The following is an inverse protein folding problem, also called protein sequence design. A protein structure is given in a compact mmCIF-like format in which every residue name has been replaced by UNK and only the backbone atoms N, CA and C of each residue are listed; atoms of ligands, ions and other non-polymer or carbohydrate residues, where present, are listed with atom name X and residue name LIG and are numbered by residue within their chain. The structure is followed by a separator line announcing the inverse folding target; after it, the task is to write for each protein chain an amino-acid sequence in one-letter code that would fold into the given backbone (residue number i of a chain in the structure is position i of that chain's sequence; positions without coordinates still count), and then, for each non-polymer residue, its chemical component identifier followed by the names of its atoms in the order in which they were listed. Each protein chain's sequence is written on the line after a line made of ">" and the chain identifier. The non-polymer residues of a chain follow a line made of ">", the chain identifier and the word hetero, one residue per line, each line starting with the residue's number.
data_IF_158100990206
#
_entry.id   IF_158100990206
#
_cell.length_a   1.000
_cell.length_b   1.000
_cell.length_c   1.000
_cell.angle_alpha   90.00
_cell.angle_beta   90.00
_cell.angle_gamma   90.00
#
_symmetry.space_group_name_H-M   'P 1'
#
loop_
_entity.id
_entity.type
_entity.pdbx_description
1 polymer ?
#
# COMPACT_ATOMS: atom_id res chain seq x y z
N UNK A 1 8.72 24.94 -17.41
CA UNK A 1 9.98 24.21 -17.75
C UNK A 1 9.18 22.40 -17.49
N UNK A 2 10.17 21.65 -18.28
CA UNK A 2 9.53 20.43 -18.19
C UNK A 2 10.38 19.26 -18.44
N UNK A 3 10.58 18.25 -17.55
CA UNK A 3 11.62 17.81 -17.15
C UNK A 3 11.03 16.39 -18.22
N UNK A 4 12.40 15.64 -19.15
CA UNK A 4 12.02 13.86 -19.43
C UNK A 4 11.60 13.32 -18.47
N UNK A 5 10.61 12.89 -18.44
CA UNK A 5 9.71 12.39 -17.21
C UNK A 5 9.04 11.31 -17.77
N UNK A 6 9.04 9.89 -17.76
CA UNK A 6 7.93 9.25 -18.14
C UNK A 6 7.20 8.80 -17.21
N UNK A 7 5.85 8.98 -17.47
CA UNK A 7 5.06 8.69 -16.36
C UNK A 7 4.59 7.34 -16.21
N UNK A 8 4.36 6.48 -15.11
CA UNK A 8 3.90 4.81 -15.52
C UNK A 8 2.77 5.11 -13.92
N UNK A 9 1.67 4.47 -14.80
CA UNK A 9 0.47 3.84 -14.01
C UNK A 9 0.83 2.67 -13.12
N UNK A 10 0.21 3.00 -11.58
CA UNK A 10 0.54 1.88 -10.73
C UNK A 10 -0.93 1.82 -9.58
N UNK A 11 -0.72 0.01 -9.35
CA UNK A 11 -1.72 -0.14 -8.21
C UNK A 11 -1.66 1.14 -7.22
N UNK A 12 -0.64 1.08 -6.43
CA UNK A 12 -0.64 1.70 -5.19
C UNK A 12 0.54 3.37 -5.21
N UNK A 13 -0.59 4.43 -4.85
CA UNK A 13 -0.23 5.62 -4.82
C UNK A 13 1.85 5.61 -4.49
N UNK A 14 1.94 5.43 -3.31
CA UNK A 14 3.56 5.67 -2.48
C UNK A 14 4.67 4.72 -3.48
N UNK A 15 4.23 3.48 -3.91
CA UNK A 15 4.86 2.51 -4.63
C UNK A 15 5.49 3.35 -5.62
N UNK A 16 4.26 3.57 -6.92
CA UNK A 16 4.15 4.38 -7.74
C UNK A 16 4.95 5.86 -8.04
N UNK A 17 5.06 6.20 -7.05
CA UNK A 17 5.46 7.53 -7.16
C UNK A 17 7.17 7.16 -6.82
N UNK A 18 7.46 6.68 -6.31
CA UNK A 18 8.68 6.09 -6.11
C UNK A 18 9.38 5.16 -7.30
N UNK A 19 8.33 4.48 -8.02
CA UNK A 19 8.93 3.63 -8.89
C UNK A 19 8.99 5.20 -10.27
N UNK A 20 8.11 5.69 -10.32
CA UNK A 20 8.37 6.84 -11.26
C UNK A 20 10.07 7.56 -10.89
N UNK A 21 9.94 8.23 -10.04
CA UNK A 21 10.90 9.06 -9.36
C UNK A 21 12.43 7.89 -9.65
N UNK A 22 12.95 6.56 -9.19
CA UNK A 22 13.57 5.57 -9.67
C UNK A 22 13.85 6.10 -11.14
N UNK A 23 12.74 5.64 -11.46
CA UNK A 23 13.15 4.97 -13.18
C UNK A 23 13.42 6.08 -14.25
N UNK A 24 13.06 7.57 -13.35
CA UNK A 24 13.34 8.70 -14.05
C UNK A 24 14.99 9.02 -13.85
N UNK A 25 15.37 8.55 -12.42
CA UNK A 25 17.04 8.63 -12.46
C UNK A 25 18.01 7.35 -12.97
N UNK A 26 17.13 6.41 -13.84
CA UNK A 26 17.75 5.54 -14.36
C UNK A 26 17.50 4.21 -13.61
N UNK A 27 17.34 3.64 -12.55
CA UNK A 27 17.27 2.77 -11.76
C UNK A 27 16.10 2.15 -11.83
N UNK A 28 16.24 1.11 -12.93
CA UNK A 28 14.94 0.82 -13.67
C UNK A 28 14.49 -0.34 -12.07
N UNK A 29 12.79 -0.18 -11.62
CA UNK A 29 12.37 -1.51 -10.69
C UNK A 29 10.94 -0.94 -11.39
N UNK A 30 10.53 -2.47 -10.90
CA UNK A 30 8.71 -2.86 -11.07
C UNK A 30 8.02 -2.20 -9.70
N UNK A 31 6.89 -1.91 -10.26
CA UNK A 31 5.92 -1.74 -8.64
C UNK A 31 5.64 -2.94 -7.87
N UNK A 32 5.86 -4.30 -8.07
CA UNK A 32 5.96 -5.47 -7.57
C UNK A 32 7.39 -5.40 -7.03
N UNK A 33 8.41 -5.12 -7.06
CA UNK A 33 9.69 -5.70 -6.87
C UNK A 33 9.98 -4.41 -5.66
N UNK A 34 9.53 -3.03 -5.74
CA UNK A 34 9.47 -1.75 -5.07
C UNK A 34 8.69 -2.50 -3.41
N UNK A 35 7.45 -3.23 -4.23
CA UNK A 35 6.81 -3.77 -3.06
C UNK A 35 6.69 -4.67 -2.00
N UNK A 36 7.64 -5.65 -2.72
CA UNK A 36 8.31 -6.53 -2.33
C UNK A 36 9.73 -6.41 -1.08
N UNK A 37 10.67 -5.66 -1.64
CA UNK A 37 11.67 -5.02 -1.08
C UNK A 37 11.20 -4.07 0.02
N UNK A 38 10.24 -3.76 0.17
CA UNK A 38 9.83 -2.84 0.88
C UNK A 38 9.26 -3.73 2.11
N UNK A 39 9.34 -4.97 2.31
CA UNK A 39 8.67 -6.07 2.86
C UNK A 39 7.19 -5.74 2.94
N UNK A 40 6.05 -5.11 1.97
CA UNK A 40 5.02 -4.44 1.99
C UNK A 40 3.75 -5.47 2.69
N UNK A 41 3.70 -6.90 1.95
CA UNK A 41 2.78 -7.60 2.35
C UNK A 41 2.41 -7.99 4.03
N UNK A 42 1.69 -7.69 4.82
CA UNK A 42 1.73 -7.64 6.24
C UNK A 42 0.11 -7.96 6.80
N UNK A 43 -0.13 -8.36 7.81
CA UNK A 43 -1.59 -8.12 8.70
C UNK A 43 -1.05 -7.81 9.83
N UNK A 44 -2.19 -7.56 10.26
CA UNK A 44 -2.32 -6.37 11.97
C UNK A 44 -4.20 -6.32 12.20
N UNK A 45 -4.19 -6.96 13.68
CA UNK A 45 -5.36 -6.41 13.87
C UNK A 45 -5.41 -5.84 15.23
N UNK A 46 -5.94 -4.88 15.20
CA UNK A 46 -5.97 -4.00 16.80
C UNK A 46 -7.08 -3.54 16.93
N UNK A 47 -8.10 -4.69 18.31
CA UNK A 47 -9.72 -4.35 18.64
C UNK A 47 -9.64 -3.50 19.03
N UNK A 48 -8.68 -2.44 19.99
CA UNK A 48 -8.94 -1.02 20.75
C UNK A 48 -8.42 -0.03 20.43
N UNK A 49 -8.30 -0.14 19.07
CA UNK A 49 -8.20 0.96 18.43
C UNK A 49 -9.01 1.18 17.44
N UNK A 50 -10.39 2.01 16.94
CA UNK A 50 -11.08 2.36 16.30
C UNK A 50 -10.65 3.04 15.04
N UNK A 51 -10.74 2.68 13.62
CA UNK A 51 -10.48 3.80 12.64
C UNK A 51 -11.55 3.82 11.79
N UNK A 52 -12.24 4.87 11.49
CA UNK A 52 -13.81 4.41 11.16
C UNK A 52 -14.89 4.02 11.85
N UNK A 53 -15.14 3.80 13.16
CA UNK A 53 -15.87 3.35 14.10
C UNK A 53 -15.83 1.67 14.24
N UNK A 54 -14.69 1.34 13.69
CA UNK A 54 -14.91 0.25 13.21
C UNK A 54 -12.97 -0.43 13.53
N UNK A 55 -13.01 -1.74 14.92
CA UNK A 55 -11.27 -2.56 14.96
C UNK A 55 -10.53 -1.53 14.01
N UNK A 56 -9.51 -1.60 14.42
CA UNK A 56 -8.27 -1.26 13.11
C UNK A 56 -8.07 -2.93 12.79
N UNK A 57 -8.32 -3.17 11.34
CA UNK A 57 -7.53 -3.71 10.68
C UNK A 57 -6.34 -3.09 9.14
N UNK A 58 -5.17 -3.66 9.09
CA UNK A 58 -4.77 -3.18 7.41
C UNK A 58 -3.83 -4.59 7.89
N UNK A 59 -3.98 -4.50 5.91
CA UNK A 59 -3.07 -5.61 4.93
C UNK A 59 -1.53 -5.32 4.56
N UNK A 60 -1.39 -4.00 5.46
CA UNK A 60 0.65 -3.34 4.83
C UNK A 60 1.18 -2.40 6.07
N UNK A 61 1.89 -2.88 6.21
CA UNK A 61 2.90 -1.82 7.28
C UNK A 61 2.53 -0.23 6.88
N UNK A 62 2.55 0.47 8.37
CA UNK A 62 2.21 2.26 8.03
C UNK A 62 3.00 2.73 7.00
N UNK A 63 2.16 3.78 6.56
CA UNK A 63 3.01 4.33 5.00
C UNK A 63 3.99 4.97 5.27
N UNK A 64 4.75 5.24 4.69
CA UNK A 64 6.13 5.37 4.59
C UNK A 64 7.12 4.25 5.19
N UNK A 65 6.45 3.00 5.84
CA UNK A 65 7.55 2.12 5.66
C UNK A 65 8.04 1.19 4.63
N UNK A 66 7.41 0.83 3.71
CA UNK A 66 7.78 0.04 2.33
C UNK A 66 8.72 1.08 1.84
N UNK A 67 8.10 2.43 1.16
CA UNK A 67 9.36 2.89 0.62
C UNK A 67 10.87 3.25 1.52
N UNK A 68 11.17 3.31 3.75
CA UNK A 68 11.70 3.19 3.97
C UNK A 68 12.95 2.18 3.87
N UNK A 69 11.80 0.84 3.84
CA UNK A 69 12.48 -0.45 4.04
C UNK A 69 13.04 -0.91 2.39
N UNK A 70 12.20 -0.91 1.48
CA UNK A 70 13.02 -0.78 -0.11
C UNK A 70 14.78 0.13 -0.31
N UNK A 71 14.42 1.61 0.32
CA UNK A 71 15.74 2.17 -0.29
C UNK A 71 16.77 2.43 0.84
N UNK A 72 16.83 1.53 1.90
CA UNK A 72 17.48 1.11 2.74
C UNK A 72 18.04 -0.16 2.18
N UNK A 73 17.35 -1.03 1.56
CA UNK A 73 17.93 -2.24 1.19
C UNK A 73 18.66 -2.13 0.14
N UNK A 74 17.56 -1.18 -1.04
CA UNK A 74 18.92 -0.92 -1.97
C UNK A 74 20.08 0.12 -1.99
N UNK A 75 20.34 1.19 -0.90
CA UNK A 75 20.90 1.35 -0.24
C UNK A 75 21.09 3.40 -0.80
N UNK A 76 19.79 3.53 -1.71
CA UNK A 76 19.02 4.55 -1.89
C UNK A 76 19.00 6.01 -0.61
N UNK A 77 19.53 6.88 -0.88
CA UNK A 77 19.18 8.27 -0.24
C UNK A 77 18.12 9.06 -0.30
N UNK A 78 17.08 8.77 0.51
CA UNK A 78 16.40 9.73 -0.40
C UNK A 78 16.37 11.38 1.25
N UNK A 79 15.74 12.47 0.44
CA UNK A 79 16.17 13.61 1.36
C UNK A 79 14.37 13.33 1.16
N UNK A 80 13.82 14.09 2.79
CA UNK A 80 12.45 14.36 3.29
C UNK A 80 12.31 15.64 3.59
N UNK A 81 11.20 16.46 3.44
CA UNK A 81 10.90 17.94 4.44
C UNK A 81 9.78 17.81 4.76
N UNK A 82 8.93 18.47 5.66
CA UNK A 82 7.67 19.03 6.28
C UNK A 82 7.94 20.08 6.50
N UNK A 83 6.69 21.36 6.06
CA UNK A 83 7.10 22.66 6.21
C UNK A 83 5.87 23.09 6.79
N UNK A 84 5.64 23.98 7.99
CA UNK A 84 4.93 24.84 8.36
C UNK A 84 4.46 25.99 7.73
N UNK A 85 5.18 26.32 6.82
CA UNK A 85 4.93 27.53 6.18
C UNK A 85 4.85 26.95 4.76
N UNK A 86 3.95 27.42 4.10
CA UNK A 86 3.54 26.92 2.29
C UNK A 86 4.66 27.34 1.35
N UNK A 87 4.57 29.04 1.95
CA UNK A 87 5.81 29.70 1.17
C UNK A 87 7.24 28.90 0.85
N UNK A 88 7.94 28.56 1.54
CA UNK A 88 8.89 27.67 2.06
C UNK A 88 9.08 26.21 0.87
N UNK A 89 7.82 25.08 1.52
CA UNK A 89 7.64 24.34 0.94
C UNK A 89 7.32 24.42 -0.98
N UNK A 90 6.60 26.23 -1.15
CA UNK A 90 6.93 26.15 -2.78
C UNK A 90 8.47 26.55 -2.97
N UNK A 91 8.83 27.22 -2.60
CA UNK A 91 10.04 27.67 -2.76
C UNK A 91 11.23 26.01 -3.04
N UNK A 92 11.22 25.26 -1.77
CA UNK A 92 12.02 24.37 -2.23
C UNK A 92 11.59 23.34 -3.29
N UNK A 93 9.99 22.99 -3.76
CA UNK A 93 9.90 22.43 -4.81
C UNK A 93 10.11 23.03 -6.07
N UNK A 94 9.81 24.39 -6.42
CA UNK A 94 10.49 25.30 -7.55
C UNK A 94 11.73 24.90 -7.47
N UNK A 95 12.60 24.90 -6.36
CA UNK A 95 14.52 24.80 -6.65
C UNK A 95 14.38 23.48 -7.16
N UNK A 96 13.80 22.49 -7.03
CA UNK A 96 14.22 21.27 -7.24
C UNK A 96 13.86 21.13 -8.64
N UNK A 97 13.08 21.58 -9.13
CA UNK A 97 11.90 21.51 -10.54
C UNK A 97 13.45 22.18 -11.44
N UNK A 98 14.14 23.39 -10.92
CA UNK A 98 14.87 24.50 -11.44
C UNK A 98 16.55 23.29 -11.87
N UNK A 99 16.50 22.22 -10.58
CA UNK A 99 17.50 21.77 -10.70
C UNK A 99 17.14 20.17 -10.93
N UNK A 100 16.41 20.22 -12.02
CA UNK A 100 16.21 18.78 -12.89
C UNK A 100 15.92 17.63 -12.08
N UNK A 101 15.04 17.80 -10.52
CA UNK A 101 14.54 17.29 -9.35
C UNK A 101 13.38 16.78 -9.56
N UNK A 102 12.57 15.58 -10.26
CA UNK A 102 11.17 15.57 -10.16
C UNK A 102 11.13 14.82 -8.39
N UNK A 103 10.08 15.26 -7.93
CA UNK A 103 9.93 15.79 -6.67
C UNK A 103 8.28 14.63 -6.28
N UNK A 104 8.50 13.95 -5.17
CA UNK A 104 7.24 13.50 -5.01
C UNK A 104 6.95 14.49 -3.75
N UNK A 105 5.46 14.32 -3.77
CA UNK A 105 4.84 14.68 -2.92
C UNK A 105 3.97 14.13 -1.78
N UNK A 106 3.66 14.53 -0.78
CA UNK A 106 2.21 13.29 0.10
C UNK A 106 1.34 14.89 0.02
N UNK A 107 0.14 14.26 -0.38
CA UNK A 107 -1.20 15.41 -0.15
C UNK A 107 -2.52 14.37 -0.24
N UNK A 108 -3.49 15.49 0.47
CA UNK A 108 -4.87 15.03 0.56
C UNK A 108 -5.49 14.56 -1.16
N UNK A 109 -6.61 13.87 -1.00
CA UNK A 109 -7.22 13.31 -2.12
C UNK A 109 -8.76 14.24 -2.28
N UNK A 110 -8.75 14.84 -1.16
CA UNK A 110 -10.06 15.42 -0.87
C UNK A 110 -10.39 16.56 -1.88
N UNK A 111 -9.47 17.39 -2.48
CA UNK A 111 -9.34 18.42 -3.11
C UNK A 111 -8.51 18.09 -4.46
N UNK A 112 -8.44 17.05 -4.98
CA UNK A 112 -7.79 16.96 -6.54
C UNK A 112 -9.12 17.24 -7.13
N UNK A 113 -8.88 17.84 -7.96
CA UNK A 113 -9.83 18.41 -8.90
C UNK A 113 -10.03 17.66 -10.16
N UNK A 114 -9.07 16.80 -10.54
CA UNK A 114 -8.84 15.94 -11.11
C UNK A 114 -9.30 14.37 -10.91
N UNK A 115 -9.69 14.36 -9.90
CA UNK A 115 -10.61 13.22 -9.44
C UNK A 115 -12.09 13.23 -9.49
N UNK A 116 -12.30 12.30 -9.91
CA UNK A 116 -14.18 12.24 -10.08
C UNK A 116 -14.68 12.53 -7.90
N UNK A 117 -15.85 13.03 -8.30
CA UNK A 117 -16.64 13.47 -6.70
C UNK A 117 -16.90 12.09 -5.59
N UNK A 118 -17.18 11.36 -6.48
CA UNK A 118 -16.94 10.29 -5.66
C UNK A 118 -15.59 9.20 -5.30
N UNK A 119 -14.67 9.76 -5.92
CA UNK A 119 -13.10 9.52 -5.59
C UNK A 119 -12.98 10.30 -4.31
N UNK A 120 -13.10 11.44 -3.93
CA UNK A 120 -12.73 12.24 -3.20
C UNK A 120 -13.35 12.58 -1.94
N UNK A 121 -12.24 11.22 -1.33
CA UNK A 121 -12.35 11.24 0.59
C UNK A 121 -11.55 12.03 1.13
N UNK A 122 -11.64 12.31 2.14
CA UNK A 122 -10.59 12.48 3.41
C UNK A 122 -9.73 11.65 3.76
N UNK A 123 -8.59 11.84 3.22
CA UNK A 123 -7.31 10.76 3.04
C UNK A 123 -6.55 11.40 2.68
N UNK A 124 -5.38 11.74 3.70
CA UNK A 124 -4.21 12.78 3.61
C UNK A 124 -2.75 12.23 2.98
N UNK A 125 -2.76 10.84 2.73
CA UNK A 125 -1.57 10.36 2.60
C UNK A 125 -1.29 9.98 1.25
N UNK A 126 -1.72 10.32 0.31
CA UNK A 126 -1.60 10.00 -1.46
C UNK A 126 -0.48 10.57 -1.49
N UNK A 127 0.39 10.01 -2.55
CA UNK A 127 1.73 10.61 -3.52
C UNK A 127 1.22 10.58 -4.97
N UNK A 128 2.11 11.65 -5.04
CA UNK A 128 2.63 12.25 -6.73
C UNK A 128 3.39 13.03 -6.82
N UNK A 129 4.06 13.26 -8.12
CA UNK A 129 5.33 13.25 -8.18
C UNK A 129 4.70 15.06 -9.46
N UNK A 130 5.63 15.94 -8.94
CA UNK A 130 5.41 16.76 -9.83
C UNK A 130 6.92 16.97 -10.22
N UNK A 131 7.25 16.57 -11.68
CA UNK A 131 7.72 16.75 -12.52
C UNK A 131 8.23 17.84 -13.34
N UNK A 132 7.11 19.11 -13.58
CA UNK A 132 7.36 20.46 -13.99
C UNK A 132 6.32 21.10 -13.97
N UNK A 133 6.79 22.50 -14.01
CA UNK A 133 5.86 23.69 -14.21
C UNK A 133 5.37 24.41 -15.19
N UNK A 134 4.80 25.06 -15.93
CA UNK A 134 4.20 25.39 -16.80
C UNK A 134 3.46 26.84 -16.71
N UNK A 135 4.13 28.05 -16.57
CA UNK A 135 3.20 28.88 -16.18
C UNK A 135 2.94 28.95 -14.79
N UNK A 136 1.94 29.36 -14.58
CA UNK A 136 0.75 28.92 -13.20
C UNK A 136 0.88 27.65 -12.86
N UNK A 137 0.90 26.58 -13.59
CA UNK A 137 0.96 25.21 -13.35
C UNK A 137 1.92 24.44 -13.34
N UNK A 138 1.37 23.69 -11.81
CA UNK A 138 2.32 22.30 -12.49
C UNK A 138 2.25 21.16 -12.60
N UNK A 139 3.01 20.26 -13.63
CA UNK A 139 2.83 19.25 -14.23
C UNK A 139 2.92 17.85 -13.70
N UNK A 140 2.11 17.52 -12.95
CA UNK A 140 1.55 16.05 -12.19
C UNK A 140 2.13 14.34 -12.87
N UNK A 141 2.19 13.66 -12.48
CA UNK A 141 2.35 11.93 -12.33
C UNK A 141 1.65 11.78 -11.38
N UNK A 142 0.39 12.03 -11.65
CA UNK A 142 -0.13 10.75 -10.25
C UNK A 142 -0.33 9.37 -10.59
N UNK A 143 0.41 8.14 -9.76
CA UNK A 143 0.59 7.17 -10.30
C UNK A 143 -0.53 6.33 -10.38
N UNK A 144 -1.89 6.67 -10.08
CA UNK A 144 -2.77 6.23 -9.99
C UNK A 144 -3.63 6.40 -11.34
N UNK A 145 -3.45 7.12 -12.16
CA UNK A 145 -3.80 7.35 -13.50
C UNK A 145 -2.78 6.88 -14.69
N UNK A 146 -3.28 7.22 -15.67
CA UNK A 146 -2.68 6.82 -16.85
C UNK A 146 -2.49 7.68 -17.73
N UNK A 147 -2.45 8.76 -17.17
CA UNK A 147 -1.74 10.10 -17.85
C UNK A 147 -1.71 11.18 -17.15
N UNK A 148 -1.03 11.85 -17.51
CA UNK A 148 -0.43 13.20 -16.86
C UNK A 148 -1.54 14.20 -16.49
N UNK A 149 -1.63 14.96 -15.43
CA UNK A 149 -2.72 15.97 -14.73
C UNK A 149 -1.52 17.65 -14.36
N UNK A 150 -2.04 18.30 -14.24
CA UNK A 150 -1.82 19.49 -13.61
C UNK A 150 -2.98 20.09 -12.70
N UNK A 151 -1.95 21.18 -11.58
CA UNK A 151 -2.78 21.67 -10.41
C UNK A 151 -2.07 23.38 -11.13
N UNK A 152 -2.89 24.35 -10.82
CA UNK A 152 -2.39 25.50 -10.67
C UNK A 152 -1.39 25.44 -9.27
N UNK A 153 -0.38 26.59 -8.66
CA UNK A 153 -0.38 26.88 -7.73
C UNK A 153 -1.34 26.84 -6.23
N UNK A 154 -2.34 27.54 -6.46
CA UNK A 154 -3.59 27.54 -4.89
C UNK A 154 -3.79 26.35 -4.93
N UNK A 155 -4.09 25.50 -6.32
CA UNK A 155 -4.70 24.02 -6.23
C UNK A 155 -3.74 23.28 -5.37
N UNK A 156 -2.77 23.05 -6.11
CA UNK A 156 -1.30 22.23 -5.08
C UNK A 156 -1.24 22.57 -4.20
N UNK A 157 -1.38 24.24 -3.60
CA UNK A 157 -0.88 24.34 -2.24
C UNK A 157 -2.00 23.86 -1.00
N UNK A 158 -3.54 24.17 -1.75
CA UNK A 158 -4.89 23.31 -1.32
C UNK A 158 -4.27 21.90 -0.50
N UNK A 159 -3.96 20.88 -1.55
CA UNK A 159 -3.44 19.61 -1.25
C UNK A 159 -2.76 19.32 -0.69
N UNK A 160 -1.28 20.20 -0.61
CA UNK A 160 -0.69 19.94 0.12
C UNK A 160 -0.44 20.04 1.82
N UNK A 161 -1.60 20.85 2.04
CA UNK A 161 -2.12 21.23 3.59
C UNK A 161 -3.13 21.18 3.75
N UNK A 162 -3.65 19.93 3.27
CA UNK A 162 -5.05 19.50 3.62
C UNK A 162 -5.30 19.40 5.11
N UNK A 163 -6.27 19.26 5.86
CA UNK A 163 -6.39 19.24 7.55
C UNK A 163 -6.88 18.37 7.59
N UNK A 164 -6.35 17.46 8.79
CA UNK A 164 -7.25 16.24 9.59
C UNK A 164 -5.97 15.05 9.87
N UNK A 165 -6.27 14.12 10.06
CA UNK A 165 -5.48 13.13 10.14
C UNK A 165 -4.22 13.04 9.31
N UNK A 166 -3.06 12.35 9.79
CA UNK A 166 -2.08 12.20 8.81
C UNK A 166 -1.82 13.94 7.76
N UNK A 167 -2.19 14.94 8.35
CA UNK A 167 -2.23 16.23 7.55
C UNK A 167 -0.74 16.14 7.13
N UNK A 168 -0.44 16.61 4.98
CA UNK A 168 0.80 16.42 4.64
C UNK A 168 1.96 17.10 5.24
N UNK A 169 1.36 18.44 5.39
CA UNK A 169 2.30 19.95 6.21
C UNK A 169 3.28 20.03 4.92
N UNK A 170 2.87 19.69 3.66
CA UNK A 170 3.93 20.61 2.49
C UNK A 170 5.11 19.50 2.65
N UNK A 171 4.67 17.86 2.60
CA UNK A 171 5.68 17.01 2.64
C UNK A 171 6.48 16.50 1.25
N UNK A 172 7.28 16.86 0.91
CA UNK A 172 8.22 16.81 -0.16
C UNK A 172 9.35 15.47 -0.20
N UNK A 173 9.54 14.99 -0.56
CA UNK A 173 10.84 13.63 -0.88
C UNK A 173 11.21 13.48 -2.71
N UNK A 174 12.60 13.11 -2.21
CA UNK A 174 13.07 12.90 -3.72
C UNK A 174 14.32 12.09 -3.46
N UNK A 175 14.72 11.31 -4.08
CA UNK A 175 15.90 10.25 -4.14
C UNK A 175 17.14 11.52 -4.45
N UNK A 176 18.33 11.53 -4.00
CA UNK A 176 19.14 12.38 -3.93
C UNK A 176 20.67 11.29 -4.26
N UNK A 177 20.87 9.84 -3.73
CA UNK A 177 21.84 8.85 -4.34
C UNK A 177 20.97 7.53 -4.66
N UNK A 178 21.21 7.43 -5.93
CA UNK A 178 20.81 5.92 -6.47
C UNK A 178 22.32 5.25 -6.52
N UNK A 179 22.47 4.27 -6.10
CA UNK A 179 23.77 3.74 -6.24
C UNK A 179 23.20 2.50 -7.61
N UNK A 180 24.54 3.03 -8.21
CA UNK A 180 24.94 2.38 -9.79
C UNK A 180 24.93 0.54 -9.79
N UNK A 181 25.46 0.15 -8.80
CA UNK A 181 25.47 -1.39 -8.25
C UNK A 181 24.83 -1.75 -6.76
N UNK A 182 23.71 -2.40 -7.16
CA UNK A 182 23.03 -3.09 -5.92
C UNK A 182 22.82 -4.51 -6.16
N UNK A 183 23.08 -4.79 -4.86
CA UNK A 183 22.87 -6.09 -4.28
C UNK A 183 21.65 -6.66 -4.21
N UNK A 184 21.29 -7.08 -5.39
CA UNK A 184 19.33 -7.20 -5.54
C UNK A 184 19.09 -8.24 -5.26
N UNK A 185 20.08 -9.41 -5.20
CA UNK A 185 20.11 -10.81 -4.65
C UNK A 185 19.76 -10.72 -3.44
N UNK A 186 20.97 -10.02 -2.27
CA UNK A 186 20.24 -10.17 -1.51
C UNK A 186 19.37 -9.22 -0.36
N UNK A 187 18.91 -8.02 -1.23
CA UNK A 187 18.11 -6.95 -0.78
C UNK A 187 16.66 -8.20 -1.05
N UNK A 188 16.48 -9.09 -1.81
CA UNK A 188 15.52 -9.75 -2.32
C UNK A 188 15.23 -11.06 -1.12
N UNK A 189 16.52 -11.21 -0.55
CA UNK A 189 16.03 -12.42 0.40
C UNK A 189 15.99 -12.36 1.60
N UNK A 190 16.74 -11.06 1.94
CA UNK A 190 16.53 -10.30 3.08
C UNK A 190 14.44 -9.48 3.31
N UNK A 191 14.33 -9.28 2.43
CA UNK A 191 12.77 -8.75 1.83
C UNK A 191 11.76 -10.01 2.80
N UNK A 192 12.20 -11.22 1.53
CA UNK A 192 11.23 -12.29 2.17
C UNK A 192 11.30 -12.70 2.82
N UNK A 193 12.37 -12.94 3.58
CA UNK A 193 12.48 -13.09 5.17
C UNK A 193 12.08 -12.48 6.66
N UNK A 194 12.09 -11.30 6.18
CA UNK A 194 11.09 -10.20 6.55
C UNK A 194 9.86 -10.43 6.49
N UNK A 195 9.19 -10.37 4.84
CA UNK A 195 7.92 -10.67 5.14
C UNK A 195 7.72 -11.81 6.18
N UNK A 196 8.21 -13.36 5.75
CA UNK A 196 8.01 -14.40 6.28
C UNK A 196 7.84 -13.85 8.05
N UNK A 197 9.44 -13.39 8.33
CA UNK A 197 9.10 -13.26 9.99
C UNK A 197 8.05 -12.26 10.91
N UNK A 198 7.48 -11.23 9.81
CA UNK A 198 6.22 -10.75 10.30
C UNK A 198 4.74 -10.88 10.20
N UNK A 199 4.88 -12.15 8.96
CA UNK A 199 3.60 -12.90 8.70
C UNK A 199 3.28 -13.99 9.76
N UNK A 200 4.79 -14.63 10.03
CA UNK A 200 4.50 -15.72 11.09
C UNK A 200 5.12 -15.46 12.37
N UNK A 201 4.90 -13.94 12.83
CA UNK A 201 5.37 -13.10 14.58
C UNK A 201 4.68 -14.19 15.21
N UNK A 202 4.99 -14.66 16.46
CA UNK A 202 4.61 -15.15 17.47
C UNK A 202 3.61 -14.29 18.50
N UNK A 203 3.16 -12.70 17.58
CA UNK A 203 2.15 -12.08 18.88
C UNK A 203 0.88 -12.09 17.90
N UNK A 204 0.10 -12.09 19.09
CA UNK A 204 -0.94 -12.27 18.53
C UNK A 204 -2.39 -11.64 17.60
N UNK A 205 -1.83 -10.11 17.64
CA UNK A 205 -2.45 -9.43 16.70
C UNK A 205 -1.81 -9.05 15.29
N UNK A 206 -0.74 -10.20 15.39
CA UNK A 206 -0.01 -9.71 13.92
C UNK A 206 0.37 -11.01 13.03
N UNK A 207 0.33 -11.02 11.54
CA UNK A 207 -0.14 -12.09 10.53
C UNK A 207 -0.88 -13.15 10.98
N UNK A 208 -0.79 -14.35 10.42
CA UNK A 208 -1.41 -15.05 10.46
C UNK A 208 -2.27 -15.41 11.72
N UNK A 209 -1.73 -15.13 12.99
CA UNK A 209 -2.20 -15.08 14.31
C UNK A 209 -3.27 -13.94 14.42
N UNK A 210 -2.61 -12.89 14.09
CA UNK A 210 -3.71 -11.37 13.44
C UNK A 210 -5.41 -12.11 13.23
N UNK A 211 -5.36 -12.99 11.94
CA UNK A 211 -6.11 -13.18 11.21
C UNK A 211 -7.04 -14.33 11.58
N UNK A 212 -6.57 -15.22 12.68
CA UNK A 212 -7.02 -15.94 12.96
C UNK A 212 -7.53 -15.70 14.75
N UNK A 213 -6.82 -14.26 14.84
CA UNK A 213 -8.08 -13.29 16.35
C UNK A 213 -9.32 -12.79 15.33
N UNK A 214 -9.41 -12.32 14.23
CA UNK A 214 -10.57 -11.53 13.68
C UNK A 214 -11.34 -12.52 13.68
N UNK A 215 -10.84 -13.48 12.88
CA UNK A 215 -11.78 -15.08 12.81
C UNK A 215 -12.59 -15.52 13.96
N UNK A 216 -11.95 -15.30 15.08
CA UNK A 216 -12.42 -15.77 16.35
C UNK A 216 -13.97 -14.15 16.92
N UNK A 217 -13.33 -13.04 16.48
CA UNK A 217 -14.09 -12.36 16.70
C UNK A 217 -14.95 -12.33 15.76
N UNK A 218 -15.16 -12.34 15.01
CA UNK A 218 -16.57 -12.58 13.41
C UNK A 218 -17.31 -13.49 14.35
N UNK A 219 -17.08 -14.55 15.01
CA UNK A 219 -18.26 -15.08 15.87
C UNK A 219 -18.78 -14.52 16.63
N UNK A 220 -17.91 -13.03 17.83
CA UNK A 220 -18.67 -12.78 18.48
C UNK A 220 -19.19 -11.90 18.72
N UNK A 221 -19.01 -10.69 17.79
CA UNK A 221 -19.18 -9.34 17.28
C UNK A 221 -20.66 -9.71 17.26
N UNK A 222 -21.72 -10.49 16.38
CA UNK A 222 -22.77 -10.53 16.74
C UNK A 222 -23.92 -10.20 17.72
N UNK A 223 -23.07 -11.02 18.61
CA UNK A 223 -23.59 -11.36 20.03
C UNK A 223 -23.54 -10.05 21.04
N UNK A 224 -22.22 -9.76 20.93
CA UNK A 224 -21.70 -8.68 21.66
C UNK A 224 -22.34 -7.14 21.25
N UNK A 225 -21.89 -7.13 20.08
CA UNK A 225 -22.45 -5.73 19.16
C UNK A 225 -23.47 -5.10 18.33
N UNK A 226 -24.60 -6.15 18.33
CA UNK A 226 -25.41 -5.97 17.68
C UNK A 226 -25.26 -6.65 15.85
N UNK A 227 -26.53 -7.19 15.31
CA UNK A 227 -25.96 -7.41 13.57
C UNK A 227 -25.50 -6.64 13.19
N UNK A 228 -26.33 -5.19 13.22
CA UNK A 228 -25.62 -4.43 12.57
C UNK A 228 -24.11 -3.38 12.45
N UNK A 229 -24.05 -3.87 13.87
CA UNK A 229 -21.85 -3.19 14.07
C UNK A 229 -21.15 -4.36 13.41
N UNK A 230 -21.51 -5.68 13.76
CA UNK A 230 -21.20 -7.08 13.15
C UNK A 230 -20.78 -6.61 11.50
N UNK A 231 -22.15 -6.38 10.74
CA UNK A 231 -22.29 -6.27 9.56
C UNK A 231 -21.02 -4.91 9.28
N UNK A 232 -21.15 -3.88 10.02
CA UNK A 232 -20.26 -2.97 9.76
C UNK A 232 -18.70 -3.15 9.78
N UNK A 233 -18.44 -3.85 11.19
CA UNK A 233 -17.33 -4.26 10.93
C UNK A 233 -16.38 -5.28 10.11
N UNK A 234 -17.66 -6.22 9.46
CA UNK A 234 -17.22 -6.97 8.56
C UNK A 234 -16.76 -6.01 6.72
N UNK A 235 -17.57 -5.34 7.05
CA UNK A 235 -17.22 -4.58 5.65
C UNK A 235 -16.20 -3.56 5.05
N UNK A 236 -15.62 -3.17 7.08
CA UNK A 236 -14.67 -2.16 7.51
C UNK A 236 -13.32 -3.26 6.73
N UNK A 237 -13.53 -4.59 6.93
CA UNK A 237 -12.37 -5.76 7.00
C UNK A 237 -12.45 -5.73 5.63
N UNK A 238 -13.41 -5.81 4.66
CA UNK A 238 -13.59 -5.98 3.12
C UNK A 238 -12.79 -4.55 2.78
N UNK A 239 -13.20 -3.54 2.95
CA UNK A 239 -13.28 -2.32 2.54
C UNK A 239 -11.24 -2.18 2.69
N UNK A 240 -10.74 -2.75 3.55
CA UNK A 240 -8.85 -2.28 4.13
C UNK A 240 -8.48 -3.29 3.21
N UNK A 241 -9.22 -4.70 2.57
CA UNK A 241 -8.75 -5.69 2.02
C UNK A 241 -8.33 -4.96 0.04
N UNK A 242 -9.77 -4.70 -0.14
CA UNK A 242 -9.90 -4.74 -1.53
C UNK A 242 -9.76 -3.06 -2.08
N UNK A 243 -10.54 -2.32 -1.43
CA UNK A 243 -10.33 -1.11 -1.86
C UNK A 243 -9.37 0.08 -1.51
N UNK A 244 -8.31 -0.40 -0.81
CA UNK A 244 -7.08 0.74 0.08
C UNK A 244 -5.79 0.37 -0.57
N UNK A 245 -5.83 0.66 -1.51
CA UNK A 245 -4.83 0.76 -2.59
C UNK A 245 -4.19 -0.34 -2.76
N UNK A 246 -4.68 -1.85 -2.57
CA UNK A 246 -4.55 -3.38 -2.69
C UNK A 246 -4.28 -3.82 -4.09
N UNK A 247 -5.20 -3.57 -5.02
CA UNK A 247 -5.24 -4.27 -5.85
C UNK A 247 -6.08 -5.34 -5.70
N UNK A 248 -7.03 -5.42 -4.88
CA UNK A 248 -7.69 -6.46 -4.24
C UNK A 248 -6.88 -7.65 -3.90
N UNK A 249 -7.37 -8.67 -2.75
CA UNK A 249 -7.17 -9.43 -2.08
C UNK A 249 -5.89 -9.26 -1.37
N UNK A 250 -5.98 -8.19 -0.61
CA UNK A 250 -4.92 -7.43 0.17
C UNK A 250 -3.57 -7.41 0.04
N UNK A 251 -2.94 -7.10 -1.18
CA UNK A 251 -1.60 -7.28 -1.59
C UNK A 251 -0.91 -8.74 -1.63
N UNK A 252 -1.77 -9.48 -1.97
CA UNK A 252 -1.63 -11.13 -2.78
C UNK A 252 -0.82 -11.19 -3.67
N UNK A 253 -1.82 -10.22 -4.65
CA UNK A 253 -1.41 -10.80 -6.18
C UNK A 253 -0.21 -9.81 -6.35
N UNK A 254 -0.01 -8.33 -5.81
CA UNK A 254 1.16 -7.48 -6.04
C UNK A 254 2.91 -8.57 -5.45
N UNK A 255 1.89 -9.48 -4.42
CA UNK A 255 3.28 -9.76 -3.50
C UNK A 255 3.61 -11.56 -4.22
N UNK A 256 2.35 -11.86 -5.36
CA UNK A 256 2.78 -12.92 -6.00
C UNK A 256 3.85 -12.51 -7.09
N UNK A 257 3.49 -11.55 -7.87
CA UNK A 257 3.95 -10.47 -9.25
C UNK A 257 5.51 -10.18 -8.65
N UNK A 258 6.02 -9.84 -7.18
CA UNK A 258 7.56 -9.84 -6.85
C UNK A 258 7.51 -11.43 -6.69
N UNK A 259 6.82 -12.01 -6.39
CA UNK A 259 7.64 -13.28 -6.28
C UNK A 259 8.74 -13.91 -7.04
N UNK A 260 7.44 -13.91 -8.35
CA UNK A 260 7.51 -14.68 -9.92
C UNK A 260 9.14 -13.52 -9.92
N UNK A 261 8.89 -12.35 -10.06
CA UNK A 261 9.91 -11.58 -10.90
C UNK A 261 11.26 -11.64 -10.19
N UNK A 262 11.19 -12.06 -8.60
CA UNK A 262 12.06 -12.38 -7.74
C UNK A 262 12.48 -13.58 -8.22
N UNK A 263 11.84 -14.60 -8.80
CA UNK A 263 12.29 -15.84 -8.84
C UNK A 263 12.84 -16.33 -10.23
N UNK A 264 12.55 -15.35 -10.99
CA UNK A 264 13.16 -14.95 -12.32
C UNK A 264 14.59 -14.15 -12.45
N UNK A 265 14.70 -13.42 -11.73
CA UNK A 265 16.22 -12.50 -11.31
C UNK A 265 16.92 -13.78 -10.80
N UNK A 266 16.27 -14.63 -9.59
CA UNK A 266 16.98 -15.52 -8.63
C UNK A 266 17.34 -16.91 -9.32
N UNK A 267 17.11 -16.85 -10.50
CA UNK A 267 16.90 -18.64 -11.11
C UNK A 267 15.96 -19.40 -9.96
N UNK A 268 15.37 -19.06 -9.50
CA UNK A 268 14.52 -19.79 -8.29
C UNK A 268 13.25 -20.49 -8.72
N UNK A 269 13.01 -21.60 -9.34
CA UNK A 269 11.69 -22.62 -9.89
C UNK A 269 10.37 -22.49 -8.84
N UNK A 270 11.30 -22.61 -7.19
CA UNK A 270 10.62 -22.57 -5.96
C UNK A 270 9.80 -21.59 -6.20
N UNK A 271 10.56 -20.09 -6.06
CA UNK A 271 9.63 -18.93 -5.92
C UNK A 271 8.48 -18.58 -6.85
N UNK A 272 8.89 -19.28 -8.44
CA UNK A 272 7.84 -19.05 -9.22
C UNK A 272 6.59 -20.10 -8.89
N UNK A 273 6.87 -21.16 -8.17
CA UNK A 273 5.68 -21.72 -7.56
C UNK A 273 4.96 -20.80 -6.74
N UNK A 274 5.47 -20.81 -5.74
CA UNK A 274 5.24 -20.31 -4.46
C UNK A 274 4.53 -19.03 -4.97
N UNK A 275 5.24 -17.85 -6.11
CA UNK A 275 4.23 -17.10 -6.37
C UNK A 275 2.56 -17.51 -7.00
N UNK A 276 2.65 -18.49 -7.67
CA UNK A 276 1.24 -18.81 -8.55
C UNK A 276 0.64 -19.63 -7.17
N UNK A 277 1.18 -20.10 -6.21
CA UNK A 277 0.31 -20.15 -4.81
C UNK A 277 -0.05 -19.15 -3.85
N UNK A 278 0.45 -18.04 -4.05
CA UNK A 278 0.22 -16.83 -3.57
C UNK A 278 -0.98 -15.94 -4.50
N UNK A 279 -1.16 -16.41 -5.60
CA UNK A 279 -1.79 -15.46 -6.54
C UNK A 279 -3.27 -16.12 -6.21
N UNK A 280 -3.23 -17.72 -6.15
CA UNK A 280 -4.47 -18.53 -5.50
C UNK A 280 -4.77 -18.25 -3.93
N UNK A 281 -4.41 -17.76 -2.94
CA UNK A 281 -4.19 -17.45 -1.89
C UNK A 281 -5.38 -16.10 -2.22
N UNK A 282 -4.91 -14.95 -2.75
CA UNK A 282 -5.32 -13.36 -3.25
C UNK A 282 -7.19 -13.78 -4.00
N UNK A 283 -6.75 -15.11 -4.58
CA UNK A 283 -8.52 -15.17 -4.96
C UNK A 283 -9.49 -15.96 -3.74
N UNK A 284 -8.77 -16.42 -3.12
CA UNK A 284 -9.48 -17.01 -1.96
C UNK A 284 -9.76 -16.11 -0.46
N UNK A 285 -8.94 -14.97 -0.44
CA UNK A 285 -9.51 -13.48 0.09
C UNK A 285 -10.23 -12.90 -0.79
N UNK A 286 -10.21 -12.97 -2.30
CA UNK A 286 -11.50 -12.22 -2.91
C UNK A 286 -12.78 -12.81 -2.55
N UNK A 287 -12.77 -14.06 -2.41
CA UNK A 287 -14.28 -14.77 -2.26
C UNK A 287 -14.73 -14.40 -1.01
N UNK A 288 -13.99 -14.57 -0.05
CA UNK A 288 -13.92 -14.17 1.43
C UNK A 288 -14.56 -12.61 1.59
N UNK A 289 -14.27 -11.96 0.91
CA UNK A 289 -14.47 -10.38 0.46
C UNK A 289 -16.09 -10.46 0.09
N UNK A 290 -16.22 -11.37 -0.76
CA UNK A 290 -17.34 -11.16 -1.61
C UNK A 290 -18.83 -11.90 -0.80
N UNK A 291 -18.00 -12.76 0.06
CA UNK A 291 -19.10 -13.92 0.95
C UNK A 291 -19.51 -12.83 2.39
N UNK A 292 -18.18 -12.04 2.74
CA UNK A 292 -18.42 -10.95 3.49
C UNK A 292 -19.66 -9.82 2.90
N UNK A 293 -19.52 -9.31 1.58
CA UNK A 293 -20.30 -8.36 1.46
C UNK A 293 -21.61 -8.50 1.09
N UNK A 294 -21.97 -9.78 0.94
CA UNK A 294 -23.30 -10.06 0.55
C UNK A 294 -24.27 -9.92 2.35
N UNK A 295 -23.31 -10.27 3.19
CA UNK A 295 -24.53 -10.39 4.55
C UNK A 295 -24.62 -8.58 4.98
N UNK A 296 -24.00 -7.87 4.38
CA UNK A 296 -24.36 -6.81 4.55
C UNK A 296 -25.76 -6.37 4.03
N UNK A 297 -25.91 -6.93 2.59
CA UNK A 297 -26.96 -6.66 1.40
C UNK A 297 -27.88 -7.70 2.46
N UNK A 298 -28.30 -7.55 3.82
CA UNK A 298 -29.37 -8.56 4.15
C UNK A 298 -29.64 -9.97 3.70
N UNK A 299 -29.29 -10.46 2.84
CA UNK A 299 -29.72 -11.83 2.22
C UNK A 299 -29.50 -13.26 3.21
N UNK A 300 -28.65 -13.00 4.66
CA UNK A 300 -29.23 -13.99 5.27
C UNK A 300 -28.15 -13.39 6.49
N UNK A 301 -29.08 -13.37 7.82
CA UNK A 301 -28.75 -12.61 9.13
C UNK A 301 -28.85 -13.71 9.83
N UNK A 302 -28.91 -14.98 9.83
CA UNK A 302 -28.96 -15.87 10.87
C UNK A 302 -27.44 -16.63 10.94
N UNK A 303 -27.19 -16.60 12.50
CA UNK A 303 -25.81 -16.94 13.12
C UNK A 303 -24.99 -17.92 12.53
N UNK A 304 -25.20 -18.62 11.65
CA UNK A 304 -24.51 -19.40 10.47
C UNK A 304 -23.92 -18.72 10.04
N UNK A 305 -24.37 -17.33 9.32
CA UNK A 305 -23.20 -16.66 8.39
C UNK A 305 -22.15 -16.49 8.73
N UNK A 306 -22.31 -15.94 10.32
CA UNK A 306 -20.93 -15.68 10.62
C UNK A 306 -19.97 -16.76 11.04
N UNK A 307 -20.51 -18.26 11.28
CA UNK A 307 -19.80 -19.16 11.72
C UNK A 307 -19.46 -19.46 10.29
N UNK A 308 -19.57 -19.47 9.23
CA UNK A 308 -19.19 -19.55 7.83
C UNK A 308 -18.07 -18.81 7.61
N UNK A 309 -18.31 -17.73 8.20
CA UNK A 309 -16.85 -16.12 7.51
C UNK A 309 -15.60 -16.51 8.46
N UNK A 310 -16.32 -17.04 9.43
CA UNK A 310 -15.30 -17.44 10.55
C UNK A 310 -14.40 -18.54 10.37
N UNK A 311 -14.62 -19.32 9.75
CA UNK A 311 -13.96 -20.89 9.32
C UNK A 311 -13.82 -20.66 8.12
N UNK A 312 -13.20 -19.61 7.33
CA UNK A 312 -13.14 -19.21 6.20
C UNK A 312 -12.04 -18.51 6.45
N UNK A 313 -12.22 -17.10 7.07
CA UNK A 313 -11.03 -16.74 7.41
C UNK A 313 -9.63 -17.83 8.64
N UNK A 314 -10.62 -18.61 9.15
CA UNK A 314 -9.16 -19.46 9.95
C UNK A 314 -8.46 -20.36 8.73
N UNK A 315 -9.09 -21.00 7.62
CA UNK A 315 -8.97 -21.78 6.21
C UNK A 315 -7.41 -20.66 5.46
N UNK A 316 -7.68 -19.68 5.37
CA UNK A 316 -7.13 -18.80 5.00
C UNK A 316 -6.01 -18.51 5.71
N UNK A 317 -6.17 -18.25 7.16
CA UNK A 317 -4.64 -18.10 8.33
C UNK A 317 -4.08 -19.62 8.61
N UNK A 318 -4.92 -20.69 8.28
CA UNK A 318 -3.73 -22.08 7.86
C UNK A 318 -3.08 -22.10 6.30
N UNK A 319 -3.67 -21.74 5.05
CA UNK A 319 -2.97 -21.81 3.96
C UNK A 319 -1.75 -20.63 4.18
N UNK A 320 -2.11 -19.16 4.72
CA UNK A 320 -0.83 -18.49 4.82
C UNK A 320 -0.08 -19.09 5.50
N UNK A 321 -0.38 -19.09 6.79
CA UNK A 321 0.96 -20.11 7.54
C UNK A 321 1.53 -21.11 6.88
N UNK A 322 1.05 -22.10 6.18
CA UNK A 322 1.40 -23.51 5.78
C UNK A 322 2.24 -22.46 4.81
N UNK A 323 2.17 -21.55 3.36
CA UNK A 323 2.50 -21.15 2.63
C UNK A 323 4.26 -20.21 3.43
N UNK A 324 3.79 -19.35 3.75
CA UNK A 324 5.24 -18.89 4.66
C UNK A 324 6.44 -19.43 5.03
N UNK A 325 5.77 -20.57 5.64
CA UNK A 325 6.64 -21.47 6.08
C UNK A 325 7.37 -21.77 5.09
N UNK A 326 6.58 -22.25 3.69
CA UNK A 326 7.47 -22.58 2.53
C UNK A 326 8.78 -21.78 2.32
N UNK A 327 7.77 -20.30 1.71
CA UNK A 327 8.53 -18.89 1.37
C UNK A 327 9.85 -19.08 2.00
N UNK A 328 9.82 -19.03 3.28
CA UNK A 328 10.70 -19.34 4.60
C UNK A 328 12.46 -20.03 3.92
N UNK A 329 11.88 -21.22 4.05
CA UNK A 329 12.89 -21.72 2.88
C UNK A 329 13.34 -21.95 1.99
N UNK A 330 12.40 -20.79 0.82
CA UNK A 330 13.04 -21.10 -0.11
C UNK A 330 14.13 -19.99 -0.65
N UNK A 331 14.50 -19.23 0.61
CA UNK A 331 15.02 -18.33 0.22
C UNK A 331 16.55 -17.95 1.15
#
# INVERSE_FOLDING_TARGET
>A
MQLDFNHQQSAHCENGAIVNLLNNKGFKITEPMAFGLGSGLFFVYLPFLKVNHAPAVSYRPLPGVIFNRMAKQLGIKVKRFKFSNPAKAQQKLDENLKNNIPTGLVVGVYHLNYFPDEYRFHFNAHNIVVFGKEENRYLISDPVLDYTVSLTKEELEKVRYAKGALAPKGHLYYPIAVPQNTDLTNAIKKAIKKTCNDMLAPVPIVGVKGMRMVAKAILKWHKKLGVAKANYNLVNLVRMQEEIGTGGGGFRFIYAAFLQEAGEYLNNAQLMQLSKEMALIGDKWRDFAVEASRVYKKRSNTENVYQVLSNRLMELADLEEAFFKKLKKAV
#
